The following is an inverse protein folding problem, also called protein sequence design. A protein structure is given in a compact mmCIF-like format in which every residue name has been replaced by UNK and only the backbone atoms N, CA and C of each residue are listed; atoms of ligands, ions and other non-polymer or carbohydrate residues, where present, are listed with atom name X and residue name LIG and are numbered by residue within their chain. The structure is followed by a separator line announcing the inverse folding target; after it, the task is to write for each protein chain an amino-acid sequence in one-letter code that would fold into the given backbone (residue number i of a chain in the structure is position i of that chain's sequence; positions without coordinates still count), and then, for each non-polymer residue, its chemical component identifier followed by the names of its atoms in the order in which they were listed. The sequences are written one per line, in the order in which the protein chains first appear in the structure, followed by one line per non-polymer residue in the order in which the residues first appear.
data_IF_804237696347
#
_entry.id   IF_804237696347
#
_cell.length_a   1.000
_cell.length_b   1.000
_cell.length_c   1.000
_cell.angle_alpha   90.00
_cell.angle_beta   90.00
_cell.angle_gamma   90.00
#
_symmetry.space_group_name_H-M   'P 1'
#
loop_
_entity.id
_entity.type
_entity.pdbx_description
1 polymer ?
#
# COMPACT_ATOMS: atom_id res chain seq x y z
N UNK A 1 7.49 -48.58 29.27
CA UNK A 1 7.69 -47.70 28.31
C UNK A 1 7.71 -46.09 28.40
N UNK A 2 8.26 -45.44 28.85
CA UNK A 2 8.13 -44.12 28.69
C UNK A 2 8.80 -43.37 27.45
N UNK A 3 7.59 -43.21 26.55
CA UNK A 3 7.84 -42.33 25.05
C UNK A 3 7.80 -41.14 25.28
N UNK A 4 9.04 -40.36 25.51
CA UNK A 4 9.12 -39.14 25.00
C UNK A 4 8.86 -38.12 24.16
N UNK A 5 7.11 -37.68 23.94
CA UNK A 5 6.99 -36.67 22.96
C UNK A 5 8.42 -35.53 22.75
N UNK A 6 8.85 -35.27 21.69
CA UNK A 6 9.56 -34.39 21.47
C UNK A 6 8.85 -33.32 20.75
N UNK A 7 8.48 -32.16 21.20
CA UNK A 7 7.77 -31.17 20.35
C UNK A 7 8.98 -30.20 19.67
N UNK A 8 9.07 -30.79 18.06
CA UNK A 8 9.75 -30.05 17.02
C UNK A 8 9.04 -28.20 16.90
N UNK A 9 9.39 -27.32 17.60
CA UNK A 9 8.93 -26.24 17.21
C UNK A 9 9.78 -25.68 15.86
N UNK A 10 8.81 -25.60 14.61
CA UNK A 10 9.27 -25.30 13.44
C UNK A 10 9.08 -23.77 13.76
N UNK A 11 10.14 -22.94 13.66
CA UNK A 11 10.20 -21.62 13.65
C UNK A 11 10.02 -21.05 11.92
N UNK A 12 8.53 -20.60 11.77
CA UNK A 12 8.36 -20.37 10.27
C UNK A 12 8.79 -18.52 10.45
N UNK A 13 9.91 -18.57 9.28
CA UNK A 13 10.35 -17.42 9.08
C UNK A 13 9.16 -16.88 8.04
N UNK A 14 8.86 -15.94 8.66
CA UNK A 14 7.50 -14.91 7.36
C UNK A 14 8.77 -14.53 6.69
N UNK A 15 8.61 -15.01 5.45
CA UNK A 15 9.12 -14.00 4.31
C UNK A 15 8.44 -13.13 4.32
N UNK A 16 8.66 -11.73 4.21
CA UNK A 16 7.78 -10.72 3.79
C UNK A 16 7.66 -10.63 2.06
N UNK A 17 6.35 -10.49 2.00
CA UNK A 17 6.59 -10.52 0.61
C UNK A 17 7.15 -9.35 0.22
N UNK A 18 7.71 -9.33 -1.88
CA UNK A 18 8.58 -8.10 -2.25
C UNK A 18 7.79 -7.76 -3.47
N UNK A 19 7.58 -6.58 -3.67
CA UNK A 19 7.24 -5.86 -5.22
C UNK A 19 7.80 -4.53 -4.95
N UNK A 20 7.87 -4.52 -6.39
CA UNK A 20 8.26 -3.00 -6.87
C UNK A 20 7.01 -1.75 -6.61
N UNK A 21 7.71 -0.63 -6.55
CA UNK A 21 7.10 0.61 -6.14
C UNK A 21 7.42 1.70 -7.08
N UNK A 22 6.91 2.29 -7.84
CA UNK A 22 6.84 3.75 -8.33
C UNK A 22 5.92 4.81 -7.78
N UNK A 23 6.22 5.74 -8.29
CA UNK A 23 5.51 7.09 -8.15
C UNK A 23 4.24 7.58 -9.08
N UNK A 24 2.91 8.10 -8.72
CA UNK A 24 2.55 9.03 -10.08
C UNK A 24 2.17 10.23 -9.58
N UNK A 25 2.23 11.43 -9.62
CA UNK A 25 1.76 12.63 -8.97
C UNK A 25 0.33 13.12 -9.49
N UNK A 26 -0.72 11.99 -10.29
CA UNK A 26 -1.72 12.43 -9.77
C UNK A 26 -2.26 11.93 -8.34
N UNK A 27 -1.33 10.68 -7.93
CA UNK A 27 -2.07 10.81 -6.29
C UNK A 27 -2.18 11.98 -5.44
N UNK A 28 -1.25 12.80 -5.99
CA UNK A 28 -0.88 14.25 -5.09
C UNK A 28 -1.47 14.95 -5.01
N UNK A 29 -2.55 15.04 -5.84
CA UNK A 29 -3.87 16.16 -6.44
C UNK A 29 -4.51 15.67 -5.45
N UNK A 30 -5.11 16.47 -3.96
CA UNK A 30 -5.70 16.37 -3.29
C UNK A 30 -7.33 16.83 -4.10
N UNK A 31 -7.99 17.41 -4.66
CA UNK A 31 -8.81 17.54 -5.88
C UNK A 31 -9.38 16.99 -7.02
N UNK A 32 -8.17 15.76 -6.93
CA UNK A 32 -8.66 14.75 -7.78
C UNK A 32 -9.62 13.64 -7.64
N UNK A 33 -10.92 13.73 -8.41
CA UNK A 33 -12.54 12.55 -7.95
C UNK A 33 -11.76 11.18 -7.92
N UNK A 34 -12.53 10.57 -7.15
CA UNK A 34 -12.72 9.28 -6.49
C UNK A 34 -13.27 8.33 -7.49
N UNK A 35 -13.82 8.98 -8.57
CA UNK A 35 -14.68 8.52 -9.98
C UNK A 35 -13.71 8.17 -10.58
N UNK A 36 -12.52 8.87 -10.76
CA UNK A 36 -11.31 8.54 -11.78
C UNK A 36 -10.97 7.23 -11.75
N UNK A 37 -11.03 6.45 -10.39
CA UNK A 37 -9.86 5.67 -10.27
C UNK A 37 -11.01 4.32 -10.03
N UNK A 38 -10.28 2.77 -9.95
CA UNK A 38 -11.31 1.80 -9.94
C UNK A 38 -11.64 1.48 -8.70
N UNK A 39 -10.91 2.24 -7.55
CA UNK A 39 -11.80 1.87 -6.29
C UNK A 39 -12.82 3.61 -5.71
N UNK A 40 -13.56 3.43 -7.26
CA UNK A 40 -14.50 4.49 -7.44
C UNK A 40 -15.92 4.48 -6.51
N UNK A 41 -16.63 3.76 -7.31
CA UNK A 41 -18.50 3.23 -6.51
C UNK A 41 -18.31 1.93 -6.65
N UNK A 42 -19.38 1.34 -6.26
CA UNK A 42 -19.84 0.09 -6.25
C UNK A 42 -19.75 -0.24 -4.78
N UNK A 43 -20.54 -1.95 -4.38
CA UNK A 43 -20.29 -2.36 -3.20
C UNK A 43 -19.08 -2.18 -2.36
N UNK A 44 -18.07 -2.14 -3.02
CA UNK A 44 -16.24 -2.08 -2.14
C UNK A 44 -16.16 -0.40 -2.86
N UNK A 45 -16.41 0.17 -3.17
CA UNK A 45 -16.05 1.58 -3.53
C UNK A 45 -15.38 2.73 -2.37
N UNK A 46 -14.73 3.50 -2.42
CA UNK A 46 -14.61 4.48 -1.61
C UNK A 46 -15.70 5.55 -1.73
N UNK A 47 -16.11 6.08 -2.56
CA UNK A 47 -17.41 6.86 -3.18
C UNK A 47 -18.85 6.67 -2.08
N UNK A 48 -19.07 5.41 -1.96
CA UNK A 48 -19.71 4.37 -1.49
C UNK A 48 -19.99 4.59 0.30
N UNK A 49 -18.54 4.48 0.33
CA UNK A 49 -17.68 4.51 1.27
C UNK A 49 -18.09 6.04 2.26
N UNK A 50 -18.43 6.77 1.05
CA UNK A 50 -18.58 8.53 1.86
C UNK A 50 -17.52 9.43 1.43
N UNK A 51 -16.22 9.14 1.13
CA UNK A 51 -15.14 9.68 0.30
C UNK A 51 -15.71 10.22 -0.61
N UNK A 52 -14.75 11.46 -1.35
CA UNK A 52 -15.39 12.18 -2.75
C UNK A 52 -13.78 12.21 -3.93
N UNK A 53 -13.14 12.90 -3.14
CA UNK A 53 -11.92 12.91 -3.70
C UNK A 53 -10.40 12.48 -2.90
N UNK A 54 -9.47 12.66 -3.63
CA UNK A 54 -8.35 12.19 -3.20
C UNK A 54 -7.87 12.42 -2.11
N UNK A 55 -8.09 13.94 -2.03
CA UNK A 55 -7.57 14.51 -0.46
C UNK A 55 -8.76 14.08 0.95
N UNK A 56 -10.15 13.90 0.45
CA UNK A 56 -10.64 13.20 1.75
C UNK A 56 -10.57 12.02 2.25
N UNK A 57 -9.30 11.20 2.06
CA UNK A 57 -8.75 10.10 2.33
C UNK A 57 -8.19 10.07 3.71
N UNK A 58 -8.37 9.47 4.59
CA UNK A 58 -7.15 9.87 6.26
C UNK A 58 -6.28 9.50 5.04
N UNK A 59 -5.28 10.34 5.82
CA UNK A 59 -3.47 10.12 5.57
C UNK A 59 -3.47 10.40 4.27
N UNK A 60 -4.10 11.51 3.52
CA UNK A 60 -3.55 11.70 2.15
C UNK A 60 -2.18 12.52 2.47
N UNK A 61 -1.17 12.64 1.59
CA UNK A 61 -1.52 12.03 0.09
C UNK A 61 -0.73 10.10 0.46
N UNK A 62 -0.83 9.32 1.02
CA UNK A 62 -0.53 7.97 1.46
C UNK A 62 -1.35 7.36 0.83
N UNK A 63 -2.00 7.46 -0.27
CA UNK A 63 -2.60 6.63 -1.51
C UNK A 63 -2.00 6.39 -2.39
N UNK A 64 -2.59 4.91 -3.07
CA UNK A 64 -1.92 4.66 -4.81
C UNK A 64 -2.14 3.65 -5.13
N UNK A 65 -1.51 2.96 -6.69
CA UNK A 65 -2.64 1.75 -7.14
C UNK A 65 -1.64 0.78 -6.14
N UNK A 66 -2.34 -0.43 -6.17
CA UNK A 66 -2.04 -1.31 -5.48
C UNK A 66 -2.75 -2.82 -6.52
N UNK A 67 -1.10 -3.69 -6.35
CA UNK A 67 -1.74 -4.89 -7.41
C UNK A 67 -3.06 -5.73 -7.01
N UNK A 68 -3.16 -6.04 -5.42
CA UNK A 68 -4.30 -6.87 -5.21
C UNK A 68 -5.75 -6.35 -5.65
N UNK A 69 -5.56 -4.57 -6.04
CA UNK A 69 -7.07 -4.39 -7.14
C UNK A 69 -6.65 -4.27 -8.09
N UNK A 70 -7.42 -5.33 -8.70
CA UNK A 70 -7.56 -5.91 -10.40
C UNK A 70 -8.24 -5.50 -11.08
N UNK A 71 -9.27 -4.28 -10.73
CA UNK A 71 -10.31 -3.47 -11.72
C UNK A 71 -11.33 -2.92 -10.65
N UNK A 72 -12.48 -2.30 -11.36
CA UNK A 72 -13.52 -1.67 -10.60
C UNK A 72 -14.31 -2.64 -9.92
N UNK A 73 -14.79 -2.19 -8.38
CA UNK A 73 -15.28 -2.75 -7.40
C UNK A 73 -14.56 -3.60 -7.09
N UNK A 74 -13.44 -3.77 -6.90
CA UNK A 74 -12.42 -4.92 -6.23
C UNK A 74 -12.81 -4.78 -4.70
N UNK A 75 -12.49 -6.02 -4.34
CA UNK A 75 -13.15 -6.24 -2.78
C UNK A 75 -11.57 -5.58 -2.24
N UNK A 76 -10.34 -5.83 -2.81
CA UNK A 76 -8.74 -5.23 -2.11
C UNK A 76 -9.49 -3.41 -2.18
N UNK A 77 -10.63 -2.46 -2.76
CA UNK A 77 -10.64 -1.46 -2.60
C UNK A 77 -10.69 -0.62 -1.22
N UNK A 78 -10.25 0.47 -0.80
CA UNK A 78 -9.93 1.16 0.58
C UNK A 78 -9.25 -0.42 1.44
N UNK A 79 -8.28 -1.26 0.95
CA UNK A 79 -7.70 -1.69 2.10
C UNK A 79 -6.29 -0.99 2.16
N UNK A 80 -5.68 -0.97 3.59
CA UNK A 80 -5.02 -0.84 3.91
C UNK A 80 -2.98 -1.79 3.93
N UNK A 81 -1.94 -0.62 3.40
CA UNK A 81 -0.96 -1.63 2.77
C UNK A 81 0.05 -0.82 3.75
N UNK A 82 1.22 -1.97 4.56
CA UNK A 82 2.48 -0.92 4.98
C UNK A 82 3.60 -2.02 4.12
N UNK A 83 4.03 -0.04 3.81
CA UNK A 83 5.36 -0.61 3.01
C UNK A 83 6.52 -0.16 3.63
N UNK A 84 7.59 -1.33 3.23
CA UNK A 84 8.47 -1.30 3.92
C UNK A 84 9.94 -1.13 3.07
N UNK A 85 10.78 0.44 2.56
CA UNK A 85 11.84 0.40 2.00
C UNK A 85 13.09 0.27 2.80
N UNK A 86 14.00 -0.36 2.50
CA UNK A 86 15.49 -0.66 3.14
C UNK A 86 16.57 -0.23 2.20
N UNK A 87 17.05 0.95 1.80
CA UNK A 87 18.15 2.24 1.39
C UNK A 87 19.35 0.81 1.77
N UNK A 88 20.18 1.52 0.29
CA UNK A 88 21.94 0.51 0.39
C UNK A 88 22.85 0.80 1.65
N UNK A 89 22.08 1.63 2.55
CA UNK A 89 22.81 2.06 4.15
C UNK A 89 22.25 0.96 5.20
N UNK A 90 20.91 0.27 4.88
CA UNK A 90 20.51 -0.52 5.77
C UNK A 90 19.18 0.10 6.64
N UNK A 91 18.96 1.31 6.05
CA UNK A 91 18.06 1.65 7.17
C UNK A 91 16.92 1.83 6.38
N UNK A 92 15.93 1.24 7.57
CA UNK A 92 14.71 0.94 7.05
C UNK A 92 13.56 1.61 7.33
N UNK A 93 12.41 2.00 6.66
CA UNK A 93 11.70 3.26 6.49
C UNK A 93 10.31 2.30 5.89
N UNK A 94 9.42 2.77 6.77
CA UNK A 94 8.06 2.19 7.11
C UNK A 94 6.99 3.06 6.75
N UNK A 95 5.40 2.98 5.64
CA UNK A 95 4.54 3.76 5.83
C UNK A 95 3.50 2.66 5.64
N UNK A 96 1.99 3.21 5.16
CA UNK A 96 0.74 2.70 5.04
C UNK A 96 0.38 3.64 4.28
N UNK A 97 -0.55 2.71 3.11
CA UNK A 97 -0.55 3.46 2.04
C UNK A 97 -2.66 3.16 1.87
N UNK A 98 -3.30 3.64 1.61
CA UNK A 98 -4.56 3.73 1.07
C UNK A 98 -4.88 2.26 -0.16
N UNK A 99 -5.26 1.60 -0.53
CA UNK A 99 -5.51 1.09 -1.87
C UNK A 99 -7.07 2.07 -2.70
N UNK A 100 -6.21 2.99 -3.90
CA UNK A 100 -7.55 3.16 -4.55
C UNK A 100 -7.76 3.00 -6.11
N UNK A 101 -6.31 2.02 -6.20
CA UNK A 101 -6.81 2.05 -7.65
C UNK A 101 -5.51 1.03 -8.55
N UNK A 102 -6.07 0.16 -9.76
CA UNK A 102 -5.11 -0.32 -9.81
C UNK A 102 -3.50 -0.53 -10.06
N UNK A 103 -3.12 -1.17 -9.37
CA UNK A 103 -1.41 -1.16 -9.23
C UNK A 103 -0.36 -2.69 -10.52
N UNK A 104 -0.99 -2.40 -11.24
CA UNK A 104 -0.53 -3.19 -12.57
C UNK A 104 1.13 -3.76 -12.85
N UNK A 105 1.98 -2.85 -12.20
CA UNK A 105 3.47 -3.27 -12.41
C UNK A 105 4.20 -3.27 -10.86
N UNK A 106 3.17 -3.68 -9.99
CA UNK A 106 3.36 -3.49 -8.28
C UNK A 106 2.63 -2.16 -7.70
N UNK A 107 3.49 -1.07 -6.74
CA UNK A 107 2.65 -0.28 -6.30
C UNK A 107 2.75 0.93 -6.91
N UNK A 108 2.09 1.79 -7.22
CA UNK A 108 2.30 2.99 -7.65
C UNK A 108 1.05 4.01 -6.83
N UNK A 109 2.42 4.80 -5.90
CA UNK A 109 1.89 5.82 -5.04
C UNK A 109 1.97 7.20 -5.13
N UNK A 110 1.13 7.72 -4.24
CA UNK A 110 1.74 9.51 -4.47
C UNK A 110 3.82 9.75 -4.57
N UNK A 111 3.83 10.73 -5.21
CA UNK A 111 5.00 10.84 -4.96
C UNK A 111 5.60 11.65 -3.78
N UNK A 112 5.05 12.25 -3.21
CA UNK A 112 4.87 12.47 -1.45
C UNK A 112 5.22 11.65 -0.82
N UNK A 113 4.17 10.32 -0.77
CA UNK A 113 4.37 9.17 -0.16
C UNK A 113 5.36 8.64 -0.52
N UNK A 114 6.18 8.64 -1.81
CA UNK A 114 7.66 7.81 -2.66
C UNK A 114 8.49 8.08 -1.90
N UNK A 115 8.34 10.28 -1.66
CA UNK A 115 9.57 10.65 -0.85
C UNK A 115 9.95 10.30 0.70
N UNK A 116 8.30 10.53 1.39
CA UNK A 116 8.21 9.98 2.71
C UNK A 116 9.01 8.52 2.77
N UNK A 117 8.46 7.67 1.99
CA UNK A 117 9.27 6.35 2.23
C UNK A 117 11.00 5.91 1.51
N UNK A 118 11.33 6.74 0.95
CA UNK A 118 12.61 7.10 0.55
C UNK A 118 13.74 8.11 0.86
N UNK A 119 12.81 9.34 1.84
CA UNK A 119 13.62 9.66 2.09
C UNK A 119 14.15 10.90 0.87
N UNK A 120 12.90 11.90 0.62
CA UNK A 120 13.20 12.68 -0.33
C UNK A 120 14.00 12.31 -1.91
N UNK A 121 13.68 11.17 -2.17
CA UNK A 121 14.90 10.12 -3.25
C UNK A 121 13.69 9.75 -4.08
N UNK A 122 12.25 10.22 -4.44
CA UNK A 122 11.31 9.34 -5.39
C UNK A 122 12.03 9.82 -6.52
N UNK A 123 12.37 10.76 -6.80
CA UNK A 123 12.26 11.09 -8.01
C UNK A 123 13.92 10.80 -8.86
N UNK A 124 14.73 10.37 -7.83
CA UNK A 124 16.20 10.06 -8.12
C UNK A 124 16.07 8.75 -8.38
N UNK A 125 15.45 7.85 -7.45
CA UNK A 125 14.93 6.28 -7.38
C UNK A 125 13.91 6.19 -8.79
N UNK A 126 13.43 6.59 -9.05
CA UNK A 126 12.42 6.46 -9.73
C UNK A 126 11.48 5.11 -9.51
N UNK A 127 12.29 4.32 -9.16
CA UNK A 127 11.18 2.80 -8.62
C UNK A 127 12.08 2.19 -7.74
N UNK A 128 11.35 1.50 -6.95
CA UNK A 128 12.47 0.48 -5.91
C UNK A 128 11.80 -0.42 -5.60
N UNK A 129 12.33 -1.51 -4.67
CA UNK A 129 11.28 -2.64 -4.36
C UNK A 129 11.26 -2.78 -2.43
N UNK A 130 9.95 -2.84 -2.57
CA UNK A 130 9.29 -2.73 -1.25
C UNK A 130 9.35 -4.20 -0.47
N UNK A 131 8.83 -4.23 0.76
CA UNK A 131 8.47 -5.15 1.42
C UNK A 131 7.47 -4.56 1.70
N UNK A 132 6.08 -5.98 1.64
CA UNK A 132 4.82 -5.03 2.06
C UNK A 132 3.94 -6.33 2.44
N UNK A 133 2.71 -5.65 3.32
CA UNK A 133 2.08 -6.57 3.57
C UNK A 133 0.75 -5.69 3.60
N UNK A 134 -0.78 -6.23 3.88
CA UNK A 134 -1.71 -6.02 3.99
C UNK A 134 -1.79 -5.97 5.32
N UNK A 135 -2.54 -4.02 5.88
CA UNK A 135 -2.73 -4.18 7.83
C UNK A 135 -4.21 -3.94 7.86
N UNK A 136 -4.45 -3.73 9.23
CA UNK A 136 -5.89 -3.46 9.48
C UNK A 136 -5.91 -2.06 8.80
N UNK A 137 -7.21 -1.49 8.57
CA UNK A 137 -7.84 -0.32 8.09
C UNK A 137 -7.36 0.77 9.40
N UNK A 138 -7.56 0.67 10.16
CA UNK A 138 -7.21 1.32 11.28
C UNK A 138 -5.98 1.64 11.28
N UNK A 139 -4.85 1.19 10.52
CA UNK A 139 -3.73 1.78 10.22
C UNK A 139 -3.96 2.62 9.46
N UNK A 140 -4.10 2.73 8.59
CA UNK A 140 -4.39 3.63 7.20
C UNK A 140 -5.81 4.88 7.82
N UNK A 141 -6.33 4.96 9.42
CA UNK A 141 -7.50 5.81 9.64
C UNK A 141 -8.75 5.53 8.76
N UNK A 142 -9.16 4.34 8.32
CA UNK A 142 -10.32 4.02 7.81
C UNK A 142 -11.21 3.09 8.84
#
# INVERSE_FOLDING_TARGET
MKTSLVLATFATLALGQTASLSYDPVYDNSGQSLSTVACSDGSNGLLTRGFSTFGSLPRFPRIGGVPAVTGWNSPACGTCWELAYTNSAGTRKTINIIAVDVGSKGFNIAKRAMDELTNNQATQLGRVNVNYKQVANSACGL
#
